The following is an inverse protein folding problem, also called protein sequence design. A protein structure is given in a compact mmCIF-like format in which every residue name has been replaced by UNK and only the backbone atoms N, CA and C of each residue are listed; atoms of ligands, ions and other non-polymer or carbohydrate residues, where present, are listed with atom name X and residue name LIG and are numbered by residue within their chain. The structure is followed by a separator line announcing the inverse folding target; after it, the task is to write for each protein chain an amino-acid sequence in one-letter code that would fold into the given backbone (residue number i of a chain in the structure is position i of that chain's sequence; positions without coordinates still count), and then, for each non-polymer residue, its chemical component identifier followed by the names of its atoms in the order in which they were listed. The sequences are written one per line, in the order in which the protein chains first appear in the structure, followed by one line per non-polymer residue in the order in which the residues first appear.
data_IF_978484094521
#
_entry.id   IF_978484094521
#
_cell.length_a   1.000
_cell.length_b   1.000
_cell.length_c   1.000
_cell.angle_alpha   90.00
_cell.angle_beta   90.00
_cell.angle_gamma   90.00
#
_symmetry.space_group_name_H-M   'P 1'
#
loop_
_entity.id
_entity.type
_entity.pdbx_description
1 polymer ?
#
# COMPACT_ATOMS: atom_id res chain seq x y z
N UNK A 1 17.27 29.68 19.67
CA UNK A 1 17.23 28.58 20.68
C UNK A 1 16.46 28.59 22.04
N UNK A 2 15.71 28.19 22.61
CA UNK A 2 14.72 28.59 23.81
C UNK A 2 15.70 28.47 25.11
N UNK A 3 15.62 29.61 25.96
CA UNK A 3 16.14 29.90 26.88
C UNK A 3 16.19 28.60 28.11
N UNK A 4 17.11 28.69 29.20
CA UNK A 4 16.78 27.39 30.51
C UNK A 4 15.34 27.39 30.86
N UNK A 5 14.81 28.85 31.30
CA UNK A 5 13.62 29.18 31.36
C UNK A 5 12.57 28.42 30.95
N UNK A 6 12.38 28.73 29.49
CA UNK A 6 11.92 28.39 28.57
C UNK A 6 11.46 26.78 28.25
N UNK A 7 12.46 25.82 28.35
CA UNK A 7 12.54 24.71 28.33
C UNK A 7 11.80 24.12 29.30
N UNK A 8 11.83 25.12 30.87
CA UNK A 8 11.49 24.36 32.36
C UNK A 8 9.81 25.08 31.91
N UNK A 9 9.45 25.90 31.22
CA UNK A 9 7.77 26.33 30.99
C UNK A 9 7.55 25.03 30.11
N UNK A 10 8.14 25.14 28.90
CA UNK A 10 7.53 24.10 28.06
C UNK A 10 7.53 22.61 28.83
N UNK A 11 7.70 22.13 29.95
CA UNK A 11 8.33 20.78 30.33
C UNK A 11 6.64 21.24 31.43
N UNK A 12 6.15 22.40 32.08
CA UNK A 12 5.33 22.14 32.96
C UNK A 12 3.90 22.62 32.56
N UNK A 13 4.25 23.13 30.63
CA UNK A 13 2.73 23.44 30.06
C UNK A 13 2.61 21.87 29.57
N UNK A 14 3.09 21.07 29.63
CA UNK A 14 3.18 19.76 28.45
C UNK A 14 2.70 18.55 29.94
N UNK A 15 3.30 18.98 31.45
CA UNK A 15 2.14 18.70 32.15
C UNK A 15 0.92 18.77 33.00
N UNK A 16 0.70 20.14 32.95
CA UNK A 16 -0.56 20.80 33.09
C UNK A 16 -1.22 20.12 31.88
N UNK A 17 -1.20 20.14 31.08
CA UNK A 17 -2.25 19.66 29.32
C UNK A 17 -2.44 18.11 29.76
N UNK A 18 -1.25 17.07 30.24
CA UNK A 18 -2.13 15.88 30.62
C UNK A 18 -2.45 15.90 32.19
N UNK A 19 -2.18 16.80 32.71
CA UNK A 19 -3.68 16.72 34.02
C UNK A 19 -4.82 17.46 33.40
N UNK A 20 -5.18 18.21 33.04
CA UNK A 20 -6.03 18.63 32.65
C UNK A 20 -7.28 18.10 31.45
N UNK A 21 -6.33 17.36 30.46
CA UNK A 21 -6.21 15.84 29.64
C UNK A 21 -7.46 14.82 30.63
N UNK A 22 -6.70 14.53 31.58
CA UNK A 22 -7.30 13.62 32.56
C UNK A 22 -7.97 13.83 33.92
N UNK A 23 -8.18 15.36 34.56
CA UNK A 23 -9.22 15.60 35.55
C UNK A 23 -10.24 16.14 34.99
N UNK A 24 -11.41 15.99 36.01
CA UNK A 24 -12.41 16.94 36.02
C UNK A 24 -12.61 17.53 37.11
N UNK A 25 -11.47 18.16 38.19
CA UNK A 25 -11.70 18.64 39.43
C UNK A 25 -11.08 20.27 38.99
N UNK A 26 -12.17 20.85 39.95
CA UNK A 26 -12.30 22.71 40.10
C UNK A 26 -10.49 22.95 40.58
N UNK A 27 -10.26 22.39 41.42
CA UNK A 27 -9.20 22.58 41.94
C UNK A 27 -7.62 22.75 41.22
N UNK A 28 -7.88 21.96 40.17
CA UNK A 28 -6.39 21.05 39.52
C UNK A 28 -6.42 22.89 38.36
N UNK A 29 -7.44 23.31 38.00
CA UNK A 29 -8.32 24.42 36.81
C UNK A 29 -7.41 25.52 37.55
N UNK A 30 -7.74 26.00 39.07
CA UNK A 30 -7.21 26.81 39.57
C UNK A 30 -6.01 27.10 39.77
N UNK A 31 -5.20 25.52 40.35
CA UNK A 31 -3.75 25.47 40.21
C UNK A 31 -3.07 25.41 39.12
N UNK A 32 -3.85 25.33 37.81
CA UNK A 32 -3.09 26.29 36.47
C UNK A 32 -2.89 27.47 36.33
N UNK A 33 -4.33 27.76 36.40
CA UNK A 33 -4.70 29.50 36.60
C UNK A 33 -3.26 30.17 36.79
N UNK A 34 -2.87 29.90 38.32
CA UNK A 34 -2.32 30.50 39.04
C UNK A 34 -0.55 30.05 38.49
N UNK A 35 -0.23 29.00 37.85
CA UNK A 35 0.95 28.75 37.07
C UNK A 35 0.83 29.94 35.86
N UNK A 36 0.04 29.66 35.15
CA UNK A 36 -0.12 30.51 33.43
C UNK A 36 0.19 31.82 33.86
N UNK A 37 -0.17 32.59 34.93
CA UNK A 37 -0.27 33.70 35.51
C UNK A 37 0.96 34.47 36.01
N UNK A 38 1.84 33.49 36.69
CA UNK A 38 3.00 33.42 36.89
C UNK A 38 4.44 33.95 36.46
N UNK A 39 4.45 33.74 35.16
CA UNK A 39 5.75 33.90 34.15
C UNK A 39 5.20 34.54 32.79
N UNK A 40 5.76 35.18 32.41
CA UNK A 40 5.57 35.16 31.18
C UNK A 40 5.94 34.30 29.98
N UNK A 41 6.54 33.66 30.62
CA UNK A 41 7.67 32.28 29.56
C UNK A 41 6.69 30.77 29.95
N UNK A 42 5.45 30.57 30.80
CA UNK A 42 4.34 30.19 31.11
C UNK A 42 3.46 30.13 29.87
N UNK A 43 2.85 31.25 29.88
CA UNK A 43 2.29 32.08 28.65
C UNK A 43 2.75 31.61 27.21
N UNK A 44 3.92 31.96 27.03
CA UNK A 44 4.36 31.95 25.64
C UNK A 44 4.37 29.96 25.38
N UNK A 45 4.72 29.16 26.59
CA UNK A 45 4.82 27.88 26.18
C UNK A 45 3.31 26.87 26.40
N UNK A 46 2.45 27.42 27.19
CA UNK A 46 1.08 27.45 26.70
C UNK A 46 0.83 27.51 25.28
N UNK A 47 1.14 28.66 24.69
CA UNK A 47 1.00 29.17 23.40
C UNK A 47 1.17 28.34 22.32
N UNK A 48 2.25 27.98 22.51
CA UNK A 48 3.33 26.91 22.18
C UNK A 48 2.83 25.33 21.84
N UNK A 49 2.19 24.91 22.67
CA UNK A 49 1.46 23.74 22.72
C UNK A 49 0.24 23.36 22.30
N UNK A 50 -0.82 24.64 22.29
CA UNK A 50 -2.16 24.84 21.80
C UNK A 50 -2.01 25.27 20.22
N UNK A 51 -1.03 26.11 19.64
CA UNK A 51 -0.81 25.37 18.34
C UNK A 51 -0.38 24.52 17.84
N UNK A 52 0.28 23.69 18.50
CA UNK A 52 0.72 22.53 18.30
C UNK A 52 -0.61 21.22 18.37
N UNK A 53 -1.55 22.00 19.07
CA UNK A 53 -2.87 20.70 19.13
C UNK A 53 -3.58 20.96 17.87
N UNK A 54 -3.68 22.66 17.50
CA UNK A 54 -4.16 23.31 16.31
C UNK A 54 -3.89 22.68 15.06
N UNK A 55 -2.84 22.69 14.54
CA UNK A 55 -1.61 21.98 13.62
C UNK A 55 -2.18 20.39 13.83
N UNK A 56 -2.50 19.54 14.43
CA UNK A 56 -2.77 18.24 14.59
C UNK A 56 -3.98 18.03 14.60
N UNK A 57 -5.03 19.00 14.52
CA UNK A 57 -6.66 18.54 14.64
C UNK A 57 -7.14 18.61 12.63
N UNK A 58 -6.38 19.12 12.34
CA UNK A 58 -6.04 19.38 10.67
C UNK A 58 -6.25 18.25 9.93
N UNK A 59 -5.50 17.16 10.95
CA UNK A 59 -5.06 15.41 10.06
C UNK A 59 -6.24 14.84 10.36
N UNK A 60 -6.88 14.50 9.35
CA UNK A 60 -8.06 12.78 9.45
C UNK A 60 -7.03 11.80 9.67
N UNK A 61 -7.10 11.43 10.91
CA UNK A 61 -6.58 10.45 11.50
C UNK A 61 -6.08 9.82 13.05
N UNK A 62 -7.29 9.29 14.05
CA UNK A 62 -7.00 8.74 15.22
C UNK A 62 -6.22 7.85 15.65
N UNK A 63 -4.66 8.07 15.17
CA UNK A 63 -3.70 7.36 15.83
C UNK A 63 -2.60 7.94 15.97
N UNK A 64 -2.55 8.32 17.26
CA UNK A 64 -1.48 9.03 18.72
C UNK A 64 -2.41 8.97 19.84
N UNK A 65 -1.73 8.33 20.66
CA UNK A 65 -1.12 7.84 22.40
C UNK A 65 -1.78 6.94 22.97
N UNK A 66 -1.49 5.64 22.46
CA UNK A 66 -1.37 4.13 23.19
C UNK A 66 0.13 3.01 23.49
N UNK A 67 1.20 3.77 22.70
CA UNK A 67 2.75 3.34 23.09
C UNK A 67 3.31 3.88 23.09
N UNK A 68 3.34 5.13 23.94
CA UNK A 68 4.11 5.52 24.99
C UNK A 68 4.02 5.78 26.89
N UNK A 69 3.28 4.76 26.81
CA UNK A 69 3.50 4.02 28.45
C UNK A 69 4.15 2.52 28.55
N UNK A 70 5.30 2.05 28.07
CA UNK A 70 5.82 1.27 28.84
C UNK A 70 7.09 1.25 28.79
N UNK A 71 7.95 1.55 30.39
CA UNK A 71 9.20 1.11 30.61
C UNK A 71 10.19 2.19 30.12
N UNK A 72 10.42 3.07 31.42
CA UNK A 72 12.37 3.68 31.12
C UNK A 72 12.23 3.94 32.74
N UNK A 73 12.86 2.65 33.36
CA UNK A 73 13.96 2.78 34.61
C UNK A 73 15.09 2.46 33.93
N UNK A 74 15.49 2.97 34.14
CA UNK A 74 17.47 3.23 34.45
C UNK A 74 18.38 3.09 33.24
N UNK A 75 18.81 3.83 32.49
CA UNK A 75 20.33 4.41 32.05
C UNK A 75 20.67 5.50 31.92
N UNK A 76 21.80 5.89 32.45
CA UNK A 76 21.86 7.34 32.53
C UNK A 76 23.26 7.66 31.33
N UNK A 77 23.49 6.59 30.77
CA UNK A 77 24.61 7.09 29.93
C UNK A 77 24.49 6.21 28.11
N UNK A 78 23.39 6.43 27.73
CA UNK A 78 23.59 6.28 26.79
C UNK A 78 22.98 7.78 25.73
N UNK A 79 22.40 8.75 26.50
CA UNK A 79 22.20 9.62 26.21
C UNK A 79 23.25 10.81 25.70
N UNK A 80 24.39 10.45 26.32
CA UNK A 80 25.67 11.32 26.01
C UNK A 80 26.13 10.86 24.74
N UNK A 81 25.78 9.82 24.12
CA UNK A 81 26.58 9.43 22.60
C UNK A 81 25.61 9.70 21.77
N UNK A 82 24.04 10.09 21.95
CA UNK A 82 23.41 11.16 20.52
C UNK A 82 24.07 12.57 20.97
N UNK A 83 24.51 13.29 21.82
CA UNK A 83 24.95 14.60 21.45
C UNK A 83 26.51 15.02 21.03
N UNK A 84 27.12 14.23 20.31
CA UNK A 84 28.17 14.48 19.95
C UNK A 84 27.80 14.54 18.45
N UNK A 85 27.16 13.66 17.61
CA UNK A 85 26.49 13.84 16.41
C UNK A 85 25.42 14.62 16.03
N UNK A 86 25.08 15.69 16.56
CA UNK A 86 24.12 16.87 16.37
C UNK A 86 25.19 18.23 16.08
N UNK A 87 26.48 18.14 16.42
CA UNK A 87 27.60 19.01 16.26
C UNK A 87 28.50 19.23 14.84
N UNK A 88 28.22 17.60 14.28
CA UNK A 88 29.20 17.70 13.48
C UNK A 88 28.42 17.96 12.05
N UNK A 89 27.23 17.98 11.76
CA UNK A 89 25.80 17.53 10.66
C UNK A 89 25.50 18.87 9.75
N UNK A 90 26.41 20.01 10.70
CA UNK A 90 25.69 21.09 9.59
C UNK A 90 26.11 21.76 8.09
N UNK A 91 27.52 21.31 8.26
CA UNK A 91 28.15 21.76 7.05
C UNK A 91 28.30 20.06 5.97
N UNK A 92 28.11 18.75 6.31
CA UNK A 92 27.58 18.11 5.53
C UNK A 92 26.19 17.79 5.25
N UNK A 93 25.29 18.35 5.73
CA UNK A 93 23.78 18.50 5.27
C UNK A 93 23.64 20.07 3.94
N UNK A 94 24.83 20.97 4.09
CA UNK A 94 24.84 21.54 2.21
C UNK A 94 25.14 21.24 1.48
N UNK A 95 26.35 20.55 1.40
CA UNK A 95 27.13 19.69 0.38
C UNK A 95 26.49 18.23 0.05
N UNK A 96 25.56 17.68 1.04
CA UNK A 96 24.96 17.11 0.67
C UNK A 96 23.53 17.54 -0.14
N UNK A 97 22.72 18.72 0.17
CA UNK A 97 21.64 18.95 -0.81
C UNK A 97 21.92 18.61 -2.26
N UNK A 98 23.42 18.69 -2.88
CA UNK A 98 23.68 19.14 -4.24
C UNK A 98 23.98 17.97 -5.01
N UNK A 99 23.76 16.67 -4.52
CA UNK A 99 24.38 15.48 -4.94
C UNK A 99 23.76 13.86 -4.26
N UNK A 100 22.76 13.86 -3.62
CA UNK A 100 21.65 13.21 -3.40
C UNK A 100 20.40 12.69 -4.34
N UNK A 101 20.64 11.95 -5.08
CA UNK A 101 19.25 11.53 -5.49
C UNK A 101 17.65 11.19 -4.65
N UNK A 102 17.79 12.16 -4.29
CA UNK A 102 16.42 12.23 -3.87
C UNK A 102 15.14 11.60 -4.76
N UNK A 103 15.02 10.75 -5.81
CA UNK A 103 14.01 10.07 -6.15
C UNK A 103 13.49 9.97 -4.76
N UNK A 104 11.90 10.11 -4.21
CA UNK A 104 11.68 9.89 -2.95
C UNK A 104 11.23 8.20 -3.56
N UNK A 105 11.29 7.41 -1.78
CA UNK A 105 10.48 6.52 -1.91
C UNK A 105 9.11 6.04 -2.07
N UNK A 106 8.72 6.84 -3.46
CA UNK A 106 7.27 7.19 -3.36
C UNK A 106 6.75 6.76 -4.82
N UNK A 107 6.38 5.87 -4.95
CA UNK A 107 5.85 5.14 -6.47
C UNK A 107 5.07 6.21 -7.27
N UNK A 108 5.15 6.37 -8.41
CA UNK A 108 5.15 7.42 -9.35
C UNK A 108 3.38 7.66 -9.05
N UNK A 109 3.09 6.12 -9.55
CA UNK A 109 1.61 6.21 -9.49
C UNK A 109 0.96 5.16 -9.02
N UNK A 110 0.14 5.11 -8.30
CA UNK A 110 -0.86 4.32 -6.54
C UNK A 110 -2.16 4.23 -7.05
N UNK A 111 -2.74 3.13 -6.81
CA UNK A 111 -3.97 2.40 -6.44
C UNK A 111 -4.17 1.84 -4.72
N UNK A 112 -5.30 2.74 -4.02
CA UNK A 112 -5.79 2.08 -3.21
C UNK A 112 -6.14 0.91 -3.05
N UNK A 113 -7.08 0.30 -1.84
CA UNK A 113 -7.81 -1.13 -2.13
C UNK A 113 -9.08 -0.45 -2.27
N UNK A 114 -9.65 -1.12 -3.31
CA UNK A 114 -10.56 -1.72 -4.07
C UNK A 114 -10.79 0.03 -4.74
N UNK A 115 -9.62 0.56 -4.98
CA UNK A 115 -9.68 1.32 -6.40
C UNK A 115 -8.57 0.70 -7.49
N UNK A 116 -9.08 1.04 -8.68
CA UNK A 116 -8.69 0.86 -10.25
C UNK A 116 -8.67 2.35 -10.60
N UNK A 117 -7.05 2.62 -11.57
CA UNK A 117 -6.52 3.65 -12.18
C UNK A 117 -6.66 3.47 -13.60
N UNK A 118 -7.09 4.21 -14.89
CA UNK A 118 -6.74 3.92 -16.08
C UNK A 118 -5.91 5.95 -16.03
N UNK A 119 -4.67 5.32 -17.08
CA UNK A 119 -3.62 5.73 -17.58
C UNK A 119 -3.25 5.74 -19.04
N UNK A 120 -3.10 7.30 -19.23
CA UNK A 120 -2.84 7.45 -20.87
C UNK A 120 -0.87 7.38 -20.36
N UNK A 121 -0.08 7.33 -21.09
CA UNK A 121 1.17 7.05 -20.97
C UNK A 121 1.56 8.11 -21.89
N UNK A 122 3.20 8.73 -21.63
CA UNK A 122 3.75 9.84 -22.23
C UNK A 122 3.92 9.56 -24.18
N UNK A 123 4.14 7.94 -24.43
CA UNK A 123 3.76 7.47 -25.50
C UNK A 123 2.58 6.99 -26.01
N UNK A 124 1.86 7.20 -25.37
CA UNK A 124 0.38 6.78 -25.88
C UNK A 124 -0.27 5.58 -25.45
N UNK A 125 0.61 4.46 -25.13
CA UNK A 125 0.27 3.44 -24.35
C UNK A 125 -0.82 3.87 -23.21
N UNK A 126 -1.48 2.64 -22.86
CA UNK A 126 -2.42 2.56 -22.06
C UNK A 126 -1.40 1.37 -20.65
N UNK A 127 -2.13 2.06 -19.58
CA UNK A 127 -1.54 1.56 -18.25
C UNK A 127 -3.09 1.77 -17.13
N UNK A 128 -3.68 0.04 -16.99
CA UNK A 128 -4.20 0.08 -15.71
C UNK A 128 -3.65 -0.31 -15.26
N UNK A 129 -3.95 0.23 -13.70
CA UNK A 129 -3.57 0.15 -12.18
C UNK A 129 -4.86 -1.10 -11.57
N UNK A 130 -4.72 -1.88 -11.15
CA UNK A 130 -5.83 -2.99 -9.96
C UNK A 130 -5.38 -2.47 -8.57
N UNK A 131 -6.65 -3.31 -7.99
CA UNK A 131 -6.30 -2.43 -6.66
C UNK A 131 -5.17 -2.88 -6.15
N UNK A 132 -4.58 -1.65 -5.09
CA UNK A 132 -3.58 -2.11 -3.97
C UNK A 132 -2.31 -2.22 -4.92
N UNK A 133 -1.80 -1.41 -6.53
CA UNK A 133 -1.26 -1.64 -7.17
C UNK A 133 -0.52 0.08 -6.94
N UNK A 134 1.39 -0.28 -7.12
CA UNK A 134 1.83 0.73 -7.06
C UNK A 134 3.28 0.86 -8.23
N UNK A 135 3.45 1.86 -9.02
CA UNK A 135 4.23 1.50 -10.19
C UNK A 135 5.05 3.09 -10.25
N UNK A 136 6.23 2.78 -10.68
CA UNK A 136 6.96 3.76 -11.27
C UNK A 136 7.20 3.81 -12.65
N UNK A 137 6.82 4.85 -13.29
CA UNK A 137 7.47 5.44 -15.01
C UNK A 137 8.72 6.19 -15.20
N UNK A 138 9.25 5.29 -15.86
CA UNK A 138 10.95 5.55 -16.33
C UNK A 138 11.04 5.54 -17.63
N UNK A 139 10.47 6.28 -17.98
CA UNK A 139 10.73 6.79 -19.76
C UNK A 139 11.74 7.62 -20.31
N UNK A 140 12.82 7.04 -21.17
CA UNK A 140 14.17 7.80 -21.83
C UNK A 140 13.76 7.50 -23.41
N UNK A 141 15.44 8.07 -23.62
CA UNK A 141 15.46 7.87 -25.10
C UNK A 141 15.83 6.27 -25.52
N UNK A 142 16.45 5.53 -24.49
CA UNK A 142 16.46 4.00 -25.22
C UNK A 142 15.28 3.45 -24.56
N UNK A 143 14.22 3.31 -24.02
CA UNK A 143 13.47 1.98 -23.22
C UNK A 143 12.38 3.03 -22.71
N UNK A 144 11.33 2.09 -22.78
CA UNK A 144 9.77 3.05 -21.88
C UNK A 144 9.98 1.52 -20.50
N UNK A 145 10.21 2.06 -19.69
CA UNK A 145 10.30 1.28 -18.38
C UNK A 145 9.38 1.12 -17.64
N UNK A 146 8.14 0.76 -16.99
CA UNK A 146 7.65 0.31 -15.84
C UNK A 146 8.17 -0.32 -14.91
N UNK A 147 7.96 0.05 -13.55
CA UNK A 147 8.35 -0.73 -12.68
C UNK A 147 7.37 -1.19 -11.55
N UNK A 148 6.95 -2.48 -11.45
CA UNK A 148 6.05 -2.73 -10.73
C UNK A 148 6.45 -2.68 -9.23
N UNK A 149 6.22 -2.46 -8.30
CA UNK A 149 6.53 -2.18 -7.11
C UNK A 149 5.37 -3.42 -6.14
N UNK A 150 4.52 -3.23 -6.12
CA UNK A 150 3.48 -4.24 -5.78
C UNK A 150 1.83 -4.39 -6.50
N UNK A 151 1.33 -5.37 -6.64
CA UNK A 151 -0.05 -5.29 -7.25
C UNK A 151 -0.21 -5.79 -8.73
N UNK A 152 -1.09 -5.61 -9.35
CA UNK A 152 -1.33 -5.67 -10.53
C UNK A 152 -1.61 -4.76 -11.68
N UNK A 153 -1.38 -5.03 -12.87
CA UNK A 153 -1.72 -3.98 -13.73
C UNK A 153 -1.56 -4.56 -14.91
N UNK A 154 -2.33 -4.15 -15.94
CA UNK A 154 -2.64 -4.21 -17.55
C UNK A 154 -1.82 -3.07 -18.25
N UNK A 155 -1.05 -3.59 -19.69
CA UNK A 155 -0.85 -2.78 -20.29
C UNK A 155 -0.72 -3.33 -21.58
N UNK A 156 -1.22 -1.99 -22.33
CA UNK A 156 -1.55 -2.36 -23.77
C UNK A 156 -0.28 -0.87 -25.03
N UNK A 157 0.75 -1.50 -25.13
CA UNK A 157 1.87 -0.98 -25.83
C UNK A 157 1.41 -0.07 -26.90
N UNK A 158 1.78 0.79 -27.66
CA UNK A 158 1.66 1.72 -29.05
C UNK A 158 3.33 0.98 -29.61
N UNK A 159 2.96 0.95 -30.53
CA UNK A 159 4.48 0.18 -31.75
C UNK A 159 5.00 1.72 -31.45
N UNK A 160 6.40 1.16 -30.79
CA UNK A 160 8.07 1.90 -31.23
C UNK A 160 8.99 1.32 -31.14
N UNK A 161 9.18 0.78 -32.41
CA UNK A 161 10.57 0.07 -32.85
C UNK A 161 11.59 0.37 -32.37
N UNK A 162 12.01 1.98 -31.79
CA UNK A 162 13.45 2.65 -31.40
C UNK A 162 13.37 2.42 -30.04
N UNK A 163 12.33 1.91 -28.79
CA UNK A 163 12.18 1.90 -27.78
C UNK A 163 11.81 0.62 -27.40
N UNK A 164 12.52 -0.23 -26.74
CA UNK A 164 11.54 -1.44 -26.10
C UNK A 164 10.41 -0.92 -24.68
N UNK A 165 9.61 -1.65 -25.07
CA UNK A 165 8.74 -1.19 -23.45
C UNK A 165 8.76 -2.49 -22.83
N UNK A 166 9.30 -2.13 -21.42
CA UNK A 166 9.49 -3.19 -20.08
C UNK A 166 8.81 -3.14 -19.20
N UNK A 167 8.28 -4.02 -18.60
CA UNK A 167 7.83 -4.01 -17.09
C UNK A 167 8.96 -4.60 -16.15
N UNK A 168 9.53 -4.01 -15.24
CA UNK A 168 10.42 -4.53 -14.30
C UNK A 168 9.61 -5.04 -13.01
N UNK A 169 10.12 -6.05 -12.65
CA UNK A 169 9.11 -6.46 -11.64
C UNK A 169 10.49 -7.43 -10.50
N UNK A 170 10.01 -7.58 -8.86
CA UNK A 170 11.19 -7.98 -8.41
C UNK A 170 12.13 -9.44 -8.73
N UNK A 171 10.77 -9.78 -9.22
CA UNK A 171 11.28 -11.53 -9.91
C UNK A 171 12.06 -11.60 -11.37
N UNK A 172 11.76 -10.52 -11.74
CA UNK A 172 12.61 -10.64 -13.68
C UNK A 172 11.58 -9.11 -14.40
N UNK A 173 11.67 -9.49 -15.71
CA UNK A 173 11.81 -8.40 -16.84
C UNK A 173 11.15 -8.88 -17.81
N UNK A 174 9.96 -7.79 -17.80
CA UNK A 174 9.11 -8.72 -19.15
C UNK A 174 9.02 -7.64 -20.21
N UNK A 175 9.45 -8.07 -21.07
CA UNK A 175 9.22 -7.09 -22.36
C UNK A 175 8.56 -7.55 -23.43
N UNK A 176 7.78 -6.17 -23.89
CA UNK A 176 6.87 -6.16 -24.58
C UNK A 176 6.86 -6.46 -26.24
N UNK A 177 6.38 -6.95 -27.02
CA UNK A 177 6.29 -7.16 -27.96
C UNK A 177 5.63 -6.83 -29.33
N UNK A 178 4.94 -5.53 -28.61
CA UNK A 178 3.62 -4.75 -29.08
C UNK A 178 2.31 -5.27 -28.82
N UNK A 179 1.99 -5.76 -27.05
CA UNK A 179 1.01 -6.17 -26.61
C UNK A 179 -0.35 -5.84 -26.08
N UNK A 180 -1.26 -6.03 -25.69
CA UNK A 180 -1.97 -6.19 -24.71
C UNK A 180 -1.30 -7.65 -23.47
N UNK A 181 -1.15 -6.86 -22.60
CA UNK A 181 -0.58 -8.01 -21.41
C UNK A 181 -0.83 -7.66 -20.17
N UNK A 182 -1.31 -9.03 -19.05
CA UNK A 182 -1.11 -8.65 -17.17
C UNK A 182 -0.04 -8.62 -16.85
N UNK A 183 0.27 -8.08 -15.50
CA UNK A 183 1.39 -8.38 -14.85
C UNK A 183 0.91 -8.49 -13.20
N UNK A 184 0.96 -9.66 -12.92
CA UNK A 184 0.44 -9.58 -11.67
C UNK A 184 1.74 -9.80 -10.25
N UNK A 185 2.27 -9.32 -9.49
CA UNK A 185 3.17 -9.50 -8.63
C UNK A 185 2.50 -9.95 -7.22
N UNK A 186 2.81 -11.32 -7.01
CA UNK A 186 2.01 -11.88 -5.43
C UNK A 186 3.11 -12.06 -4.42
N UNK A 187 2.57 -13.05 -3.39
CA UNK A 187 3.68 -12.78 -2.51
C UNK A 187 4.99 -13.54 -2.93
N UNK A 188 5.08 -14.32 -3.99
CA UNK A 188 6.38 -15.35 -3.69
C UNK A 188 6.73 -15.47 -5.23
N UNK A 189 6.00 -15.09 -5.93
CA UNK A 189 6.33 -15.08 -7.13
C UNK A 189 5.59 -13.80 -8.31
N UNK A 190 5.73 -13.82 -9.66
CA UNK A 190 5.21 -13.22 -10.33
C UNK A 190 4.30 -13.63 -11.72
N UNK A 191 3.47 -13.19 -11.89
CA UNK A 191 2.28 -13.79 -12.86
C UNK A 191 2.47 -12.78 -13.91
N UNK A 192 2.51 -13.43 -15.46
CA UNK A 192 2.10 -12.59 -16.78
C UNK A 192 1.24 -13.52 -17.97
N UNK A 193 0.46 -12.49 -17.73
CA UNK A 193 -0.66 -13.11 -18.75
C UNK A 193 -0.94 -12.67 -20.15
N UNK A 194 -0.84 -12.68 -21.28
CA UNK A 194 -0.78 -12.14 -22.43
C UNK A 194 -2.01 -12.53 -23.29
N UNK A 195 -2.69 -11.38 -23.69
CA UNK A 195 -3.75 -11.20 -24.26
C UNK A 195 -3.67 -10.91 -25.72
N UNK A 196 -2.57 -10.32 -26.14
CA UNK A 196 -2.60 -10.00 -28.05
C UNK A 196 -1.14 -10.17 -27.87
N UNK A 197 -0.46 -10.72 -29.27
CA UNK A 197 1.07 -10.65 -29.72
C UNK A 197 1.76 -11.57 -28.50
N UNK A 198 2.74 -11.42 -27.81
CA UNK A 198 3.11 -11.62 -27.35
C UNK A 198 4.76 -11.28 -26.45
N UNK A 199 5.02 -11.57 -24.96
CA UNK A 199 5.98 -10.84 -24.13
C UNK A 199 7.17 -11.82 -23.82
N UNK A 200 8.63 -11.48 -23.79
CA UNK A 200 9.89 -12.13 -23.92
C UNK A 200 9.62 -11.99 -22.12
N UNK A 201 9.76 -12.82 -21.36
CA UNK A 201 10.58 -12.75 -19.94
C UNK A 201 11.64 -13.49 -19.36
N UNK A 202 12.66 -12.53 -18.53
CA UNK A 202 14.09 -12.35 -18.27
C UNK A 202 13.90 -12.37 -16.72
N UNK A 203 14.67 -13.76 -16.24
CA UNK A 203 14.84 -13.97 -15.10
C UNK A 203 15.75 -12.94 -14.30
N UNK A 204 15.73 -12.04 -12.83
CA UNK A 204 16.77 -11.55 -12.59
C UNK A 204 17.73 -12.38 -12.06
N UNK A 205 17.86 -13.74 -11.33
CA UNK A 205 19.14 -14.14 -10.79
C UNK A 205 19.60 -15.08 -11.77
N UNK A 206 18.76 -15.80 -12.99
CA UNK A 206 19.30 -16.93 -14.16
C UNK A 206 19.22 -16.23 -15.25
N UNK A 207 21.36 -16.51 -15.84
CA UNK A 207 21.11 -16.22 -17.34
C UNK A 207 20.42 -17.23 -18.14
N UNK A 208 19.61 -17.76 -18.41
CA UNK A 208 18.71 -18.03 -18.80
C UNK A 208 18.30 -17.54 -20.07
N UNK A 209 17.95 -18.21 -21.44
CA UNK A 209 16.98 -17.19 -22.64
C UNK A 209 15.93 -17.30 -22.39
N UNK A 210 15.84 -16.28 -22.87
CA UNK A 210 14.00 -15.38 -22.53
C UNK A 210 13.44 -16.29 -22.59
N UNK A 211 12.11 -16.84 -22.11
CA UNK A 211 10.83 -17.65 -22.25
C UNK A 211 9.62 -16.61 -22.96
N UNK A 212 9.24 -16.86 -24.34
CA UNK A 212 8.43 -16.14 -25.02
C UNK A 212 7.03 -17.03 -24.37
N UNK A 213 6.14 -15.53 -24.20
CA UNK A 213 4.22 -15.91 -23.86
C UNK A 213 3.67 -15.50 -24.78
N UNK A 214 2.79 -16.65 -25.07
CA UNK A 214 2.30 -16.03 -26.54
C UNK A 214 0.85 -15.79 -25.78
N UNK A 215 0.50 -14.70 -27.16
CA UNK A 215 -1.18 -14.87 -26.58
C UNK A 215 -2.27 -15.88 -26.01
N UNK A 216 -3.17 -15.76 -25.31
CA UNK A 216 -3.70 -16.97 -24.41
C UNK A 216 -2.80 -18.07 -24.06
N UNK A 217 -1.63 -17.15 -23.41
CA UNK A 217 -0.76 -18.25 -22.51
C UNK A 217 -0.65 -17.08 -21.04
N UNK A 218 -0.53 -17.73 -20.22
CA UNK A 218 0.25 -17.22 -18.80
C UNK A 218 1.50 -17.76 -18.21
N UNK A 219 2.47 -17.70 -17.76
CA UNK A 219 3.48 -17.72 -17.14
C UNK A 219 3.77 -17.61 -15.74
N UNK A 220 4.35 -18.04 -14.71
CA UNK A 220 4.30 -17.88 -13.26
C UNK A 220 5.74 -18.17 -13.36
N UNK A 221 6.69 -16.98 -12.19
CA UNK A 221 8.09 -17.20 -12.50
C UNK A 221 8.48 -16.11 -11.06
N UNK A 222 9.61 -16.87 -10.52
CA UNK A 222 10.34 -16.15 -9.34
C UNK A 222 11.46 -15.81 -9.82
N UNK A 223 12.41 -15.32 -9.12
CA UNK A 223 13.67 -14.50 -9.80
C UNK A 223 14.62 -15.98 -10.36
N UNK A 224 14.57 -17.12 -10.14
CA UNK A 224 15.44 -18.19 -10.68
C UNK A 224 15.01 -18.79 -11.55
N UNK A 225 13.37 -19.36 -11.27
CA UNK A 225 12.62 -20.80 -12.66
C UNK A 225 11.73 -19.89 -12.58
N UNK A 226 11.32 -20.40 -14.03
CA UNK A 226 9.91 -20.64 -14.84
C UNK A 226 9.07 -21.74 -14.31
N UNK A 227 7.42 -21.57 -14.07
CA UNK A 227 6.95 -22.28 -13.86
C UNK A 227 6.22 -23.06 -15.73
N UNK A 228 5.72 -23.91 -15.56
CA UNK A 228 5.41 -24.43 -17.09
C UNK A 228 4.39 -23.18 -17.82
N UNK A 229 4.26 -23.16 -18.98
CA UNK A 229 3.04 -22.12 -19.47
C UNK A 229 1.74 -22.70 -19.37
N UNK A 230 1.07 -21.96 -19.37
CA UNK A 230 -0.87 -22.80 -19.13
C UNK A 230 -1.10 -21.52 -19.41
N UNK A 231 -2.63 -22.43 -20.38
CA UNK A 231 -4.11 -21.38 -20.95
C UNK A 231 -4.14 -19.92 -20.03
N UNK A 232 -3.93 -19.07 -20.92
CA UNK A 232 -4.81 -17.86 -19.57
C UNK A 232 -6.44 -17.65 -20.02
N UNK A 233 -7.33 -17.88 -19.08
CA UNK A 233 -8.46 -17.18 -18.58
C UNK A 233 -8.68 -15.98 -19.80
N UNK A 234 -9.39 -16.43 -20.84
CA UNK A 234 -9.74 -15.25 -21.48
C UNK A 234 -10.46 -14.06 -20.80
N UNK A 235 -11.11 -14.09 -19.45
CA UNK A 235 -11.93 -13.22 -18.87
C UNK A 235 -10.65 -12.43 -17.47
N UNK A 236 -9.72 -13.32 -17.70
CA UNK A 236 -8.84 -12.28 -16.62
C UNK A 236 -8.39 -11.38 -16.59
N UNK A 237 -8.95 -10.51 -17.58
CA UNK A 237 -8.76 -8.85 -17.68
C UNK A 237 -9.85 -8.44 -17.21
N UNK A 238 -11.27 -9.15 -16.98
CA UNK A 238 -12.33 -7.84 -16.97
C UNK A 238 -12.21 -7.23 -15.62
N UNK A 239 -11.50 -7.43 -14.58
CA UNK A 239 -10.89 -6.84 -13.59
C UNK A 239 -11.16 -5.14 -13.98
N UNK A 240 -10.74 -4.94 -15.15
CA UNK A 240 -10.03 -3.31 -15.75
C UNK A 240 -11.78 -3.03 -16.11
N UNK A 241 -12.62 -3.98 -16.50
CA UNK A 241 -14.02 -3.30 -16.46
C UNK A 241 -15.00 -3.44 -15.54
N UNK A 242 -14.61 -3.24 -14.21
CA UNK A 242 -15.19 -3.63 -13.27
C UNK A 242 -15.89 -4.60 -12.18
N UNK A 243 -15.59 -5.96 -13.38
CA UNK A 243 -15.86 -7.06 -12.64
C UNK A 243 -15.14 -7.72 -12.67
N UNK A 244 -15.01 -9.39 -11.87
CA UNK A 244 -14.63 -10.43 -11.59
C UNK A 244 -15.79 -11.36 -12.30
N UNK A 245 -15.11 -11.90 -13.13
CA UNK A 245 -15.86 -13.08 -14.26
C UNK A 245 -15.22 -14.44 -14.02
N UNK A 246 -15.98 -14.96 -13.31
CA UNK A 246 -15.58 -16.48 -12.95
C UNK A 246 -16.05 -18.00 -13.62
N UNK A 247 -15.73 -19.15 -13.97
CA UNK A 247 -16.17 -20.33 -14.35
C UNK A 247 -15.70 -21.05 -13.64
N UNK A 248 -16.26 -22.14 -12.99
CA UNK A 248 -16.16 -22.92 -11.72
C UNK A 248 -15.22 -22.87 -11.19
N UNK A 249 -14.62 -22.05 -10.43
CA UNK A 249 -13.81 -21.85 -9.52
C UNK A 249 -14.03 -22.32 -8.54
N UNK A 250 -13.34 -22.30 -6.83
CA UNK A 250 -13.67 -22.97 -5.39
C UNK A 250 -14.01 -21.65 -4.83
N UNK A 251 -15.14 -21.29 -3.89
CA UNK A 251 -15.51 -20.60 -3.58
C UNK A 251 -14.40 -19.77 -2.46
N UNK A 252 -13.37 -20.72 -1.79
CA UNK A 252 -12.38 -20.08 -1.69
C UNK A 252 -10.92 -19.41 -2.27
N UNK A 253 -11.11 -19.17 -3.49
CA UNK A 253 -10.13 -18.89 -4.50
C UNK A 253 -11.04 -17.85 -4.60
N UNK A 254 -12.44 -17.76 -5.12
CA UNK A 254 -13.03 -16.50 -5.69
C UNK A 254 -13.12 -15.73 -4.22
N UNK A 255 -13.52 -16.22 -3.13
CA UNK A 255 -12.90 -15.15 -1.50
C UNK A 255 -12.06 -14.58 -1.89
N UNK A 256 -10.84 -15.41 -2.02
CA UNK A 256 -9.38 -14.93 -1.64
C UNK A 256 -9.35 -13.96 -3.11
N UNK A 257 -9.64 -13.90 -4.34
CA UNK A 257 -9.21 -12.81 -5.19
C UNK A 257 -10.12 -12.06 -4.47
N UNK A 258 -11.59 -11.61 -4.08
CA UNK A 258 -12.52 -10.61 -4.07
C UNK A 258 -12.01 -9.92 -2.18
N UNK A 259 -11.23 -10.68 -1.40
CA UNK A 259 -10.46 -10.17 -0.32
C UNK A 259 -9.20 -9.17 -1.04
N UNK A 260 -8.82 -9.17 -2.24
CA UNK A 260 -8.37 -8.32 -2.93
C UNK A 260 -8.70 -6.54 -2.92
N UNK A 261 -10.05 -6.84 -2.69
CA UNK A 261 -10.77 -5.16 -3.52
C UNK A 261 -11.46 -4.82 -2.26
N UNK A 262 -11.19 -5.34 -0.59
CA UNK A 262 -12.22 -5.17 0.26
C UNK A 262 -10.92 -4.69 1.55
N UNK A 263 -11.20 -3.94 2.70
CA UNK A 263 -10.43 -4.10 3.70
C UNK A 263 -11.01 -4.90 4.54
N UNK A 264 -10.14 -5.97 5.17
CA UNK A 264 -10.42 -6.82 6.70
C UNK A 264 -10.23 -8.10 6.39
N UNK A 265 -10.40 -9.21 6.64
CA UNK A 265 -10.73 -10.62 5.92
C UNK A 265 -11.58 -10.86 5.68
N UNK A 266 -11.65 -11.62 4.55
CA UNK A 266 -12.82 -12.76 4.32
C UNK A 266 -12.05 -13.97 3.53
N UNK A 267 -13.42 -14.62 5.10
CA UNK A 267 -13.08 -16.14 4.65
C UNK A 267 -13.93 -17.30 4.52
N UNK A 268 -13.80 -18.43 4.20
CA UNK A 268 -15.11 -19.07 4.20
C UNK A 268 -14.33 -20.43 5.38
N UNK A 269 -15.92 -21.46 5.83
CA UNK A 269 -15.12 -22.33 6.25
C UNK A 269 -15.00 -23.46 5.32
N UNK A 270 -13.88 -24.67 5.97
CA UNK A 270 -12.89 -25.56 5.02
C UNK A 270 -14.36 -26.76 4.35
N UNK A 271 -15.69 -26.72 5.38
CA UNK A 271 -16.50 -27.42 4.57
C UNK A 271 -17.23 -27.01 3.26
N UNK A 272 -16.89 -25.69 2.75
CA UNK A 272 -17.84 -25.42 1.55
C UNK A 272 -16.29 -24.66 0.90
N UNK A 273 -15.50 -24.72 1.00
CA UNK A 273 -14.39 -24.12 0.13
C UNK A 273 -14.17 -24.77 -0.96
N UNK A 274 -14.51 -25.71 -1.15
CA UNK A 274 -14.36 -26.32 -2.58
C UNK A 274 -16.00 -26.42 -3.11
N UNK A 275 -16.80 -25.60 -2.60
CA UNK A 275 -18.33 -25.29 -3.86
C UNK A 275 -17.63 -24.66 -4.96
N UNK A 276 -18.01 -24.88 -6.48
CA UNK A 276 -18.01 -24.38 -7.10
C UNK A 276 -19.24 -23.29 -7.77
N UNK A 277 -18.45 -21.85 -8.11
CA UNK A 277 -18.56 -20.77 -8.37
C UNK A 277 -18.97 -20.37 -9.76
N UNK A 278 -19.99 -20.29 -10.72
CA UNK A 278 -19.63 -19.34 -12.16
C UNK A 278 -20.81 -18.23 -12.34
N UNK A 279 -20.09 -17.15 -12.68
CA UNK A 279 -20.84 -15.98 -13.23
C UNK A 279 -19.95 -14.41 -12.79
N UNK A 280 -20.42 -13.27 -13.00
CA UNK A 280 -19.93 -12.07 -12.87
C UNK A 280 -20.32 -11.23 -11.67
N UNK A 281 -19.39 -11.02 -10.90
CA UNK A 281 -19.20 -10.34 -9.54
C UNK A 281 -18.84 -9.22 -9.79
N UNK A 282 -19.56 -8.06 -9.02
CA UNK A 282 -19.19 -6.32 -8.91
C UNK A 282 -17.66 -6.15 -8.30
N UNK A 283 -16.83 -5.61 -8.65
CA UNK A 283 -15.53 -5.25 -7.65
C UNK A 283 -15.75 -4.04 -7.07
N UNK A 284 -16.58 -3.17 -7.90
CA UNK A 284 -16.50 -1.63 -7.11
C UNK A 284 -17.67 -2.16 -6.14
N UNK A 285 -18.65 -3.18 -5.61
CA UNK A 285 -19.71 -3.12 -4.01
C UNK A 285 -19.26 -4.78 -4.00
N UNK A 286 -18.41 -4.98 -3.30
CA UNK A 286 -17.79 -6.55 -2.96
C UNK A 286 -19.05 -6.52 -1.85
N UNK A 287 -19.56 -6.22 -1.50
CA UNK A 287 -20.94 -6.36 -0.76
C UNK A 287 -21.97 -7.19 -1.52
N UNK A 288 -22.10 -6.33 -2.29
CA UNK A 288 -23.16 -6.79 -3.91
C UNK A 288 -22.49 -7.86 -4.19
N UNK A 289 -21.36 -8.40 -4.57
CA UNK A 289 -20.91 -9.74 -4.89
C UNK A 289 -20.93 -10.76 -3.89
N UNK A 290 -20.68 -10.41 -2.60
CA UNK A 290 -20.73 -11.78 -1.29
C UNK A 290 -22.69 -12.12 -1.31
N UNK A 291 -23.25 -11.12 -1.37
CA UNK A 291 -25.17 -11.23 -1.53
C UNK A 291 -25.30 -11.98 -2.51
N UNK A 292 -24.49 -11.89 -3.92
CA UNK A 292 -25.03 -12.83 -4.86
C UNK A 292 -24.41 -13.95 -4.81
N UNK A 293 -23.24 -14.32 -4.29
CA UNK A 293 -22.73 -15.70 -3.51
C UNK A 293 -23.43 -16.50 -3.05
N UNK A 294 -24.36 -15.83 -1.53
CA UNK A 294 -24.84 -16.19 -0.38
C UNK A 294 -26.34 -16.17 -1.35
N UNK A 295 -27.07 -16.08 -2.35
CA UNK A 295 -27.97 -16.51 -3.35
C UNK A 295 -27.86 -17.42 -4.03
N UNK A 296 -26.81 -17.74 -4.32
CA UNK A 296 -26.25 -18.85 -5.37
C UNK A 296 -25.73 -20.39 -5.01
N UNK A 297 -25.54 -20.09 -3.53
CA UNK A 297 -25.09 -21.11 -2.67
C UNK A 297 -25.81 -20.88 -1.43
N UNK A 298 -25.79 -22.34 -0.78
CA UNK A 298 -26.30 -23.06 0.45
C UNK A 298 -25.35 -22.69 1.89
N UNK A 299 -24.79 -21.44 1.74
CA UNK A 299 -24.08 -20.43 2.84
C UNK A 299 -24.84 -19.57 3.13
N UNK A 300 -24.25 -19.15 4.68
CA UNK A 300 -24.35 -17.73 4.97
C UNK A 300 -23.44 -16.90 5.65
N UNK A 301 -23.46 -15.42 5.79
CA UNK A 301 -22.29 -14.24 5.92
C UNK A 301 -22.90 -14.71 7.45
N UNK A 302 -21.63 -14.55 8.19
CA UNK A 302 -21.41 -14.33 9.58
C UNK A 302 -19.97 -13.46 9.73
N UNK A 303 -20.96 -12.35 10.20
CA UNK A 303 -19.86 -11.16 10.45
C UNK A 303 -19.61 -10.78 12.27
N UNK A 304 -18.26 -10.42 12.80
CA UNK A 304 -18.15 -10.31 14.17
C UNK A 304 -17.67 -8.76 13.94
N UNK A 305 -16.85 -8.33 12.74
CA UNK A 305 -17.57 -6.62 12.51
C UNK A 305 -17.37 -6.43 11.20
N UNK A 306 -17.03 -5.26 11.06
CA UNK A 306 -17.30 -4.65 8.86
C UNK A 306 -15.91 -5.24 8.40
N UNK A 307 -14.55 -5.60 9.07
CA UNK A 307 -13.23 -6.02 8.66
C UNK A 307 -13.29 -7.55 8.64
N UNK A 308 -14.65 -8.12 9.24
CA UNK A 308 -14.73 -9.52 9.49
C UNK A 308 -15.59 -10.25 8.91
N UNK A 309 -15.72 -10.73 7.87
CA UNK A 309 -15.96 -11.35 7.78
C UNK A 309 -16.29 -13.20 6.67
N UNK A 310 -17.07 -14.02 7.49
CA UNK A 310 -16.64 -15.45 7.43
C UNK A 310 -17.77 -16.11 6.47
N UNK A 311 -18.00 -17.11 5.49
CA UNK A 311 -19.15 -17.95 4.88
C UNK A 311 -19.15 -18.87 5.44
N UNK A 312 -20.37 -19.23 6.14
CA UNK A 312 -20.60 -20.69 6.66
C UNK A 312 -21.61 -21.67 6.15
N UNK A 313 -21.82 -22.94 6.12
CA UNK A 313 -22.91 -23.59 5.62
C UNK A 313 -23.94 -23.39 5.90
N UNK A 314 -25.34 -23.73 5.24
CA UNK A 314 -26.03 -23.46 6.03
C UNK A 314 -26.65 -24.77 6.65
N UNK A 315 -26.81 -24.79 8.27
CA UNK A 315 -26.87 -25.94 8.72
C UNK A 315 -28.36 -27.08 8.09
#
# INVERSE_FOLDING_TARGET
MPTDRQRAALRMAAHWYAVLGASTREEDRLAWHEWHAQAPENQWAWQRLENLQQQLQGLPGNLAFQTISSEWGRDRRTVLKGLVLLAGGSTLAWTARQNLPWQPWVADQRSAIGERRSLTLADGSRLHLNTASAVDIRFDAQQRLIELQAGEIQVETVPDPARPFLVATRDGLIRALGTRFTVRQRKAFTEVGVLQHAVAVTLKQTPQPDTLVQAGQCLAFDASHTQPLRPLDPLASEWTNGRLVIDGWRLADTLEELSRYRPGLLSCDSSIADLRLSGAYPLDDTDQALAAIVRALPVHIVSLTRYWVRLVPIG
#
